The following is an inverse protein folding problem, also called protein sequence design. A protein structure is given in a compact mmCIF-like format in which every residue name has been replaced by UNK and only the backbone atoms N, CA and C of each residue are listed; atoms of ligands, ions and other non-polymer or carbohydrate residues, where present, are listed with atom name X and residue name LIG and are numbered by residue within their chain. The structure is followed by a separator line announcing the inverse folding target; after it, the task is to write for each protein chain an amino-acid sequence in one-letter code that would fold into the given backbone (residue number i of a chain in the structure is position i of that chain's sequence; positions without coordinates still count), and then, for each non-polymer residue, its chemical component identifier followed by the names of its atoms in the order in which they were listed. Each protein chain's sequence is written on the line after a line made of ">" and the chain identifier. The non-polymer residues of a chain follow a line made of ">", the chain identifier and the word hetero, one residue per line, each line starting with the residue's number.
data_IF_454497604472
#
_entry.id   IF_454497604472
#
_cell.length_a   1.000
_cell.length_b   1.000
_cell.length_c   1.000
_cell.angle_alpha   90.00
_cell.angle_beta   90.00
_cell.angle_gamma   90.00
#
_symmetry.space_group_name_H-M   'P 1'
#
loop_
_entity.id
_entity.type
_entity.pdbx_description
1 polymer ?
#
# COMPACT_ATOMS: atom_id res chain seq x y z
N UNK A 1 11.12 -18.09 11.15
CA UNK A 1 10.85 -16.84 12.17
C UNK A 1 9.29 -16.76 11.44
N UNK A 2 8.71 -16.31 13.34
CA UNK A 2 7.49 -16.81 13.38
C UNK A 2 6.85 -14.88 13.04
N UNK A 3 6.38 -14.54 11.69
CA UNK A 3 6.22 -13.31 11.41
C UNK A 3 4.57 -12.65 12.13
N UNK A 4 3.80 -13.83 12.83
CA UNK A 4 2.14 -13.64 13.16
C UNK A 4 3.14 -13.26 14.66
N UNK A 5 3.86 -13.65 15.42
CA UNK A 5 3.93 -13.81 16.69
C UNK A 5 4.73 -12.05 16.15
N UNK A 6 5.69 -11.79 15.39
CA UNK A 6 6.54 -10.46 15.46
C UNK A 6 5.12 -9.64 15.25
N UNK A 7 4.60 -9.77 14.04
CA UNK A 7 3.00 -8.55 13.70
C UNK A 7 2.23 -8.47 15.44
N UNK A 8 2.13 -9.25 15.73
CA UNK A 8 1.33 -9.42 17.26
C UNK A 8 2.35 -8.23 17.82
N UNK A 9 3.24 -8.42 18.28
CA UNK A 9 4.54 -7.51 19.18
C UNK A 9 4.41 -6.34 18.58
N UNK A 10 4.42 -5.94 16.69
CA UNK A 10 4.39 -4.89 16.36
C UNK A 10 3.05 -3.81 16.88
N UNK A 11 2.05 -4.59 16.69
CA UNK A 11 1.07 -4.14 17.06
C UNK A 11 0.43 -3.72 18.34
N UNK A 12 1.53 -3.69 19.07
CA UNK A 12 1.18 -3.87 20.42
C UNK A 12 1.99 -2.28 20.76
N UNK A 13 3.24 -2.43 20.13
CA UNK A 13 4.14 -1.34 20.12
C UNK A 13 3.45 0.54 20.24
N UNK A 14 3.63 1.02 21.35
CA UNK A 14 3.35 2.54 21.11
C UNK A 14 3.75 3.23 20.11
N UNK A 15 4.56 2.58 19.43
CA UNK A 15 5.27 3.01 17.99
C UNK A 15 4.97 2.77 16.65
N UNK A 16 3.97 2.21 16.74
CA UNK A 16 3.18 1.38 15.52
C UNK A 16 1.76 1.92 15.51
N UNK A 17 1.16 2.99 14.25
CA UNK A 17 0.07 3.12 14.46
C UNK A 17 -0.55 2.96 13.06
N UNK A 18 -2.01 2.40 13.06
CA UNK A 18 -2.82 1.67 12.04
C UNK A 18 -3.91 2.72 11.95
N UNK A 19 -4.56 3.52 13.23
CA UNK A 19 -5.86 3.76 13.72
C UNK A 19 -5.92 5.11 12.65
N UNK A 20 -4.87 5.73 12.15
CA UNK A 20 -4.99 7.31 11.89
C UNK A 20 -4.68 7.85 13.45
N UNK A 21 -4.97 9.58 13.47
CA UNK A 21 -4.37 10.06 14.90
C UNK A 21 -5.80 11.18 14.73
N UNK A 22 -7.18 10.84 14.23
CA UNK A 22 -8.41 11.21 14.76
C UNK A 22 -8.66 13.07 14.15
N UNK A 23 -7.58 13.24 13.17
CA UNK A 23 -7.57 14.28 12.66
C UNK A 23 -8.19 14.06 11.09
N UNK A 24 -9.03 13.20 10.73
CA UNK A 24 -9.83 13.07 9.11
C UNK A 24 -9.86 13.83 8.67
N UNK A 25 -10.94 15.25 9.97
CA UNK A 25 -12.15 16.13 8.98
C UNK A 25 -10.95 17.13 9.00
N UNK A 26 -10.32 17.69 9.89
CA UNK A 26 -8.87 18.77 9.32
C UNK A 26 -7.93 18.75 8.10
N UNK A 27 -7.50 17.15 7.59
CA UNK A 27 -7.32 17.02 6.58
C UNK A 27 -8.12 15.94 4.88
N UNK A 28 -9.61 16.23 5.50
CA UNK A 28 -10.54 16.33 4.57
C UNK A 28 -10.52 17.39 3.44
N UNK A 29 -10.45 18.79 3.95
CA UNK A 29 -10.86 19.44 3.32
C UNK A 29 -9.38 19.88 2.07
N UNK A 30 -8.11 19.51 2.17
CA UNK A 30 -7.10 19.58 1.56
C UNK A 30 -7.26 18.51 0.37
N UNK A 31 -7.79 17.03 0.63
CA UNK A 31 -7.90 16.08 -0.02
C UNK A 31 -9.53 16.58 -0.97
N UNK A 32 -10.22 17.27 -0.54
CA UNK A 32 -11.34 17.53 -0.92
C UNK A 32 -11.21 18.42 -2.02
N UNK A 33 -10.48 19.54 -2.07
CA UNK A 33 -10.11 21.38 -2.47
C UNK A 33 -9.54 20.25 -3.82
N UNK A 34 -8.23 19.04 -3.77
CA UNK A 34 -8.11 18.65 -4.73
C UNK A 34 -8.34 17.80 -5.83
N UNK A 35 -9.55 17.18 -5.75
CA UNK A 35 -10.98 16.29 -6.45
C UNK A 35 -12.13 16.46 -6.53
N UNK A 36 -12.43 17.57 -6.16
CA UNK A 36 -13.74 18.38 -6.04
C UNK A 36 -13.56 18.86 -7.48
N UNK A 37 -14.92 18.81 -8.33
CA UNK A 37 -14.67 19.37 -9.42
C UNK A 37 -16.62 19.56 -10.19
N UNK A 38 -16.72 20.66 -9.90
CA UNK A 38 -17.87 21.60 -10.18
C UNK A 38 -18.42 20.56 -11.63
N UNK A 39 -17.61 20.51 -12.89
CA UNK A 39 -18.12 20.04 -13.95
C UNK A 39 -18.43 18.76 -13.51
N UNK A 40 -17.23 17.58 -12.98
CA UNK A 40 -17.88 16.36 -12.82
C UNK A 40 -19.20 15.78 -11.80
N UNK A 41 -19.48 16.79 -11.07
CA UNK A 41 -20.90 16.96 -10.50
C UNK A 41 -21.89 17.03 -10.85
N UNK A 42 -21.66 17.93 -11.74
CA UNK A 42 -22.63 18.32 -12.62
C UNK A 42 -23.16 17.11 -13.96
N UNK A 43 -22.20 16.23 -14.35
CA UNK A 43 -22.09 15.39 -15.16
C UNK A 43 -22.90 14.31 -14.62
N UNK A 44 -22.44 13.71 -12.99
CA UNK A 44 -23.29 12.90 -11.87
C UNK A 44 -24.58 13.54 -12.00
N UNK A 45 -25.12 14.99 -11.74
CA UNK A 45 -26.45 15.15 -12.04
C UNK A 45 -27.21 14.90 -12.71
N UNK A 46 -26.63 15.10 -14.02
CA UNK A 46 -26.93 14.87 -15.41
C UNK A 46 -27.45 13.30 -15.54
N UNK A 47 -27.18 12.41 -14.95
CA UNK A 47 -26.99 10.77 -14.97
C UNK A 47 -25.60 10.17 -15.82
N UNK A 48 -24.80 10.73 -15.40
CA UNK A 48 -23.74 9.89 -15.41
C UNK A 48 -23.39 10.85 -17.43
N UNK A 49 -24.42 12.13 -17.96
CA UNK A 49 -23.91 12.18 -19.38
C UNK A 49 -24.03 13.83 -19.28
N UNK A 50 -23.32 14.13 -20.44
CA UNK A 50 -22.99 15.61 -20.85
C UNK A 50 -23.04 15.69 -22.27
N UNK A 51 -24.00 16.64 -23.13
CA UNK A 51 -23.86 16.61 -24.24
C UNK A 51 -23.66 18.06 -24.53
N UNK A 52 -23.14 18.27 -25.26
CA UNK A 52 -22.20 19.64 -26.30
C UNK A 52 -22.76 19.22 -27.24
N UNK A 53 -23.31 20.16 -28.53
CA UNK A 53 -23.83 19.58 -29.74
C UNK A 53 -23.85 18.04 -29.95
N UNK A 54 -22.07 18.01 -30.48
CA UNK A 54 -22.41 16.76 -31.25
C UNK A 54 -21.29 15.88 -30.78
N UNK A 55 -20.98 16.53 -29.53
CA UNK A 55 -20.17 15.56 -28.42
C UNK A 55 -21.24 14.84 -26.77
N UNK A 56 -20.67 13.96 -26.88
CA UNK A 56 -21.42 13.09 -25.86
C UNK A 56 -20.01 12.94 -24.68
N UNK A 57 -19.94 13.17 -23.55
CA UNK A 57 -19.24 13.08 -22.30
C UNK A 57 -20.03 11.65 -21.22
N UNK A 58 -19.88 10.60 -21.15
CA UNK A 58 -20.02 9.54 -20.64
C UNK A 58 -18.75 9.56 -19.37
N UNK A 59 -19.41 9.78 -17.85
CA UNK A 59 -18.71 9.65 -16.47
C UNK A 59 -18.98 7.99 -15.99
N UNK A 60 -18.01 7.45 -16.43
CA UNK A 60 -18.00 6.30 -15.53
C UNK A 60 -18.70 6.00 -13.44
N UNK A 61 -19.94 5.23 -13.80
CA UNK A 61 -20.55 5.04 -12.37
C UNK A 61 -19.38 4.77 -11.21
N UNK A 62 -18.79 4.21 -11.44
CA UNK A 62 -17.42 4.20 -10.36
C UNK A 62 -16.03 4.30 -10.64
N UNK A 63 -15.76 5.53 -10.11
CA UNK A 63 -14.31 6.30 -10.59
C UNK A 63 -13.78 6.90 -9.74
N UNK A 64 -12.99 7.28 -9.73
CA UNK A 64 -11.56 8.28 -8.70
C UNK A 64 -10.80 7.17 -7.29
N UNK A 65 -10.57 7.61 -5.92
CA UNK A 65 -10.20 7.29 -5.05
C UNK A 65 -11.63 6.24 -4.77
N UNK A 66 -10.86 5.18 -4.44
CA UNK A 66 -11.24 3.68 -3.44
C UNK A 66 -11.24 4.20 -1.73
N UNK A 67 -12.00 3.54 -1.35
CA UNK A 67 -11.78 3.75 0.87
C UNK A 67 -10.65 3.62 0.45
N UNK A 68 -10.13 2.27 0.48
CA UNK A 68 -8.57 2.21 1.16
C UNK A 68 -7.34 3.47 0.69
N UNK A 69 -7.45 3.84 -1.03
CA UNK A 69 -7.02 4.83 -0.92
C UNK A 69 -7.35 6.24 -0.33
N UNK A 70 -8.31 6.50 -0.44
CA UNK A 70 -8.82 7.53 0.54
C UNK A 70 -8.04 7.72 2.28
N UNK A 71 -8.41 6.41 2.72
CA UNK A 71 -8.03 6.35 4.17
C UNK A 71 -6.19 6.22 4.11
N UNK A 72 -5.46 5.89 3.28
CA UNK A 72 -4.17 5.64 3.19
C UNK A 72 -3.58 7.05 3.09
N UNK A 73 -4.35 7.76 1.97
CA UNK A 73 -3.76 9.40 1.57
C UNK A 73 -4.37 10.31 3.58
N UNK A 74 -5.57 9.73 3.29
CA UNK A 74 -5.80 11.33 4.74
C UNK A 74 -5.01 10.52 5.95
N UNK A 75 -4.16 9.06 6.45
CA UNK A 75 -3.63 8.61 7.50
C UNK A 75 -2.34 9.49 6.91
N UNK A 76 -2.08 9.38 5.88
CA UNK A 76 -0.76 9.54 5.80
C UNK A 76 -0.55 11.48 5.64
N UNK A 77 -1.50 12.41 5.40
CA UNK A 77 -1.48 13.90 5.96
C UNK A 77 -1.41 13.97 7.39
N UNK A 78 -2.48 13.28 8.00
CA UNK A 78 -2.62 12.90 9.70
C UNK A 78 -1.25 13.17 10.11
N UNK A 79 -0.51 12.06 9.71
CA UNK A 79 0.76 12.22 9.06
C UNK A 79 1.69 13.59 9.68
N UNK A 80 1.93 14.45 8.93
CA UNK A 80 2.51 15.42 8.87
C UNK A 80 1.87 16.29 9.83
N UNK A 81 0.60 16.65 10.25
CA UNK A 81 0.06 17.55 11.17
C UNK A 81 0.15 16.35 12.47
N UNK A 82 0.40 15.53 12.51
CA UNK A 82 0.55 15.20 13.96
C UNK A 82 2.22 14.84 14.46
N UNK A 83 2.79 14.87 13.48
CA UNK A 83 4.43 15.23 13.71
C UNK A 83 4.70 16.35 12.50
N UNK A 84 4.94 17.87 13.51
CA UNK A 84 5.04 18.96 12.99
C UNK A 84 6.67 19.13 12.79
N UNK A 85 7.86 18.54 13.52
CA UNK A 85 9.15 18.74 13.31
C UNK A 85 9.68 17.36 12.97
N UNK A 86 9.10 16.62 13.16
CA UNK A 86 9.64 15.31 12.96
C UNK A 86 10.23 14.90 11.79
N UNK A 87 11.13 14.12 11.25
CA UNK A 87 11.36 14.03 9.95
C UNK A 87 10.46 12.49 9.48
N UNK A 88 9.96 12.47 8.55
CA UNK A 88 8.88 11.78 8.31
C UNK A 88 9.42 10.71 6.68
N UNK A 89 9.56 9.43 6.82
CA UNK A 89 9.64 9.08 5.67
C UNK A 89 8.55 7.98 4.73
N UNK A 90 8.23 7.94 3.87
CA UNK A 90 7.29 7.00 3.49
C UNK A 90 8.46 6.35 2.31
N UNK A 91 7.80 4.65 2.56
CA UNK A 91 8.84 3.57 2.02
C UNK A 91 9.12 3.62 0.55
N UNK A 92 7.83 3.85 0.38
CA UNK A 92 7.73 3.91 -1.83
C UNK A 92 6.69 5.28 -2.19
N UNK A 93 6.03 5.07 -3.09
CA UNK A 93 4.80 6.13 -3.13
C UNK A 93 3.24 5.70 -2.10
N UNK A 94 2.58 6.65 -1.54
CA UNK A 94 1.04 6.12 -0.75
C UNK A 94 0.46 5.52 -1.71
N UNK A 95 0.60 6.03 -3.08
CA UNK A 95 -0.10 5.10 -4.36
C UNK A 95 0.54 5.76 -5.61
N UNK A 96 0.25 4.52 -6.65
CA UNK A 96 0.59 5.48 -7.70
C UNK A 96 -0.07 6.54 -8.78
N UNK A 97 -0.07 7.49 -7.75
CA UNK A 97 -0.41 9.03 -8.46
C UNK A 97 0.55 9.91 -7.92
N UNK A 98 0.91 10.66 -8.95
CA UNK A 98 2.27 11.66 -8.53
C UNK A 98 1.87 12.70 -7.93
N UNK A 99 0.14 13.26 -8.20
CA UNK A 99 0.24 14.31 -7.80
C UNK A 99 0.37 14.10 -6.29
N UNK A 100 -0.48 13.26 -5.96
CA UNK A 100 -0.66 13.08 -3.89
C UNK A 100 0.69 12.83 -3.63
N UNK A 101 1.68 12.15 -4.71
CA UNK A 101 2.93 12.12 -4.06
C UNK A 101 3.87 13.46 -3.70
N UNK A 102 3.64 14.26 -4.88
CA UNK A 102 3.85 15.66 -4.99
C UNK A 102 3.87 16.56 -3.72
N UNK A 103 2.19 16.24 -3.38
CA UNK A 103 1.78 16.90 -1.91
C UNK A 103 2.81 16.31 -0.82
N UNK A 104 2.66 15.27 -0.91
CA UNK A 104 3.69 14.53 0.67
C UNK A 104 4.98 15.40 0.27
N UNK A 105 5.69 15.19 -0.82
CA UNK A 105 7.03 16.29 -0.57
C UNK A 105 7.07 17.78 -0.29
N UNK A 106 5.85 18.26 -0.82
CA UNK A 106 5.41 19.79 -0.31
C UNK A 106 5.27 20.31 1.55
N UNK A 107 4.61 18.64 2.05
CA UNK A 107 4.61 18.54 3.25
C UNK A 107 5.61 17.90 3.83
N UNK A 108 7.36 17.83 3.51
CA UNK A 108 8.14 17.98 4.00
C UNK A 108 8.29 16.23 4.17
N UNK A 109 7.31 15.45 3.60
CA UNK A 109 7.59 13.97 3.73
C UNK A 109 8.41 13.00 2.72
N UNK A 110 9.56 13.01 2.96
CA UNK A 110 11.01 11.98 2.56
C UNK A 110 10.76 10.59 2.21
N UNK A 111 11.22 10.31 0.37
CA UNK A 111 10.95 9.13 0.39
C UNK A 111 12.32 8.61 0.36
N UNK A 112 12.03 6.94 0.95
CA UNK A 112 12.93 6.28 0.76
C UNK A 112 14.04 5.99 -0.66
N UNK A 113 14.94 6.42 -1.04
CA UNK A 113 15.81 5.94 -1.88
C UNK A 113 15.77 4.65 -2.36
N UNK A 114 15.63 4.60 -3.84
CA UNK A 114 15.42 3.40 -4.32
C UNK A 114 16.91 3.19 -5.34
N UNK A 115 18.58 2.07 -5.30
CA UNK A 115 19.09 2.20 -6.26
C UNK A 115 18.96 0.46 -6.42
N UNK A 116 19.25 0.15 -8.22
CA UNK A 116 18.80 -1.25 -8.23
C UNK A 116 17.91 -1.54 -7.79
N UNK A 117 16.50 -1.45 -6.94
CA UNK A 117 15.58 -2.02 -6.83
C UNK A 117 15.78 -2.34 -5.24
N UNK A 118 16.68 -1.48 -4.67
CA UNK A 118 17.43 -2.33 -3.30
C UNK A 118 16.28 -0.56 -2.20
N UNK A 119 16.00 -0.37 -1.35
CA UNK A 119 15.75 0.66 -0.68
C UNK A 119 16.88 0.74 0.36
N UNK A 120 17.53 2.04 0.84
CA UNK A 120 18.63 2.53 1.22
C UNK A 120 17.64 3.26 2.16
N UNK A 121 17.80 2.48 3.37
CA UNK A 121 17.68 3.10 4.96
C UNK A 121 18.44 3.78 5.34
N UNK A 122 19.56 3.78 5.21
CA UNK A 122 20.99 4.57 5.59
C UNK A 122 20.82 5.71 6.68
N UNK A 123 19.75 6.54 6.11
CA UNK A 123 19.29 7.97 5.88
C UNK A 123 18.07 8.16 7.31
N UNK A 124 17.72 6.66 8.16
CA UNK A 124 16.31 6.60 8.31
C UNK A 124 16.80 6.52 10.07
N UNK A 125 16.73 7.83 11.12
CA UNK A 125 17.17 7.04 12.24
C UNK A 125 16.14 6.53 13.27
N UNK A 126 16.97 6.34 14.52
CA UNK A 126 15.56 6.01 15.58
C UNK A 126 14.89 7.66 15.86
N UNK A 127 13.65 6.77 16.36
CA UNK A 127 12.52 8.06 17.07
C UNK A 127 12.05 8.59 15.22
N UNK A 128 12.86 8.75 14.01
CA UNK A 128 12.19 9.21 12.61
C UNK A 128 10.86 8.36 12.82
N UNK A 129 9.76 9.09 12.13
CA UNK A 129 8.18 8.33 11.68
C UNK A 129 8.77 7.84 9.99
N UNK A 130 8.35 6.60 9.89
CA UNK A 130 8.00 5.81 8.37
C UNK A 130 6.57 5.50 7.90
N UNK A 131 6.06 6.18 7.36
CA UNK A 131 4.79 5.99 6.45
C UNK A 131 5.08 4.35 5.78
N UNK A 132 4.36 3.18 6.10
CA UNK A 132 4.59 2.39 5.38
C UNK A 132 2.84 2.87 4.30
N UNK A 133 3.19 2.19 2.79
CA UNK A 133 2.44 2.82 1.84
C UNK A 133 0.74 1.76 2.04
N UNK A 134 -0.20 2.46 0.75
CA UNK A 134 -1.69 1.65 0.94
C UNK A 134 -1.14 0.15 0.25
N UNK A 135 0.07 -0.05 -0.74
CA UNK A 135 0.43 -1.41 -0.51
C UNK A 135 0.85 -2.16 0.26
N UNK A 136 1.45 -1.55 1.29
CA UNK A 136 2.06 -2.13 2.59
C UNK A 136 3.74 -2.06 1.92
N UNK A 137 4.16 -2.84 3.21
CA UNK A 137 5.80 -3.25 3.12
C UNK A 137 5.93 -4.44 3.69
N UNK A 138 7.05 -4.90 3.16
CA UNK A 138 7.23 -6.52 3.41
C UNK A 138 7.84 -6.47 5.10
N UNK A 139 7.66 -7.53 5.69
CA UNK A 139 8.06 -8.03 7.13
C UNK A 139 9.64 -7.83 7.05
N UNK A 140 10.49 -7.98 6.18
CA UNK A 140 12.11 -7.61 6.48
C UNK A 140 12.36 -5.94 6.78
N UNK A 141 11.18 -4.81 6.18
CA UNK A 141 11.26 -3.69 6.54
C UNK A 141 10.62 -3.13 7.55
N UNK A 142 9.80 -3.75 8.07
CA UNK A 142 8.67 -3.58 8.89
C UNK A 142 9.61 -3.87 10.30
N UNK A 143 10.52 -5.10 10.14
CA UNK A 143 11.19 -5.46 11.40
C UNK A 143 12.60 -4.55 11.60
N UNK A 144 13.23 -4.19 10.49
CA UNK A 144 14.10 -3.39 10.37
C UNK A 144 13.59 -1.95 10.67
N UNK A 145 12.24 -1.18 10.62
CA UNK A 145 12.38 0.36 11.32
C UNK A 145 12.10 -0.06 12.74
N UNK A 146 11.58 -1.04 13.14
CA UNK A 146 10.76 -1.23 14.42
C UNK A 146 11.92 -1.67 15.27
N UNK A 147 13.30 -2.46 14.72
CA UNK A 147 14.65 -2.37 15.34
C UNK A 147 15.30 -1.16 15.50
N UNK A 148 15.07 -0.56 14.64
CA UNK A 148 15.82 1.36 14.46
C UNK A 148 15.30 2.19 15.37
N UNK A 149 13.85 1.80 15.73
CA UNK A 149 13.08 2.64 16.99
C UNK A 149 12.80 3.15 16.34
N UNK A 150 12.32 3.48 14.66
CA UNK A 150 10.87 4.40 14.06
C UNK A 150 9.75 4.56 14.63
N UNK A 151 8.88 5.46 14.39
CA UNK A 151 7.63 5.53 14.75
C UNK A 151 6.94 4.90 13.51
N UNK A 152 6.26 3.92 13.01
CA UNK A 152 5.40 3.32 12.10
C UNK A 152 4.31 3.75 12.16
N UNK A 153 4.00 4.71 10.74
CA UNK A 153 2.57 4.62 10.33
C UNK A 153 2.29 3.39 9.41
N UNK A 154 1.05 2.66 9.50
CA UNK A 154 0.81 1.74 8.61
C UNK A 154 -0.28 2.42 8.23
N UNK A 155 0.05 2.90 6.49
CA UNK A 155 -1.25 3.12 5.69
C UNK A 155 -2.27 1.60 4.54
N UNK A 156 -1.18 0.75 5.20
CA UNK A 156 -1.95 -0.40 3.88
C UNK A 156 -3.17 -0.57 4.04
N UNK A 157 -4.01 -1.14 2.99
CA UNK A 157 -5.00 -1.30 2.44
C UNK A 157 -5.55 -2.14 3.48
N UNK A 158 -6.86 -2.60 4.02
CA UNK A 158 -7.18 -3.77 5.35
C UNK A 158 -7.35 -4.64 3.71
N UNK A 159 -7.80 -4.31 3.13
CA UNK A 159 -8.19 -5.57 1.97
C UNK A 159 -6.95 -6.42 1.53
N UNK A 160 -5.75 -5.68 1.03
CA UNK A 160 -4.77 -6.00 1.34
C UNK A 160 -3.67 -6.75 2.46
N UNK A 161 -4.02 -5.92 3.73
CA UNK A 161 -3.52 -6.93 4.69
C UNK A 161 -4.19 -8.44 4.85
N UNK A 162 -5.32 -8.34 4.77
CA UNK A 162 -6.66 -9.76 4.74
C UNK A 162 -5.75 -10.81 3.71
N UNK A 163 -5.64 -10.60 2.19
CA UNK A 163 -4.52 -11.37 1.66
C UNK A 163 -2.94 -11.74 2.51
N UNK A 164 -2.68 -11.00 3.14
CA UNK A 164 -1.52 -11.21 3.99
C UNK A 164 -2.18 -12.83 4.94
N UNK A 165 -3.11 -12.23 5.84
CA UNK A 165 -3.48 -13.27 6.80
C UNK A 165 -3.51 -14.44 6.11
N UNK A 166 -4.36 -14.88 4.64
CA UNK A 166 -4.28 -15.93 3.53
C UNK A 166 -2.89 -17.11 3.78
N UNK A 167 -1.98 -16.06 3.14
CA UNK A 167 -0.75 -16.82 2.92
C UNK A 167 -0.02 -17.11 4.29
N UNK A 168 -0.08 -16.04 5.26
CA UNK A 168 0.22 -16.43 6.63
C UNK A 168 -0.53 -17.68 7.47
N UNK A 169 -1.70 -18.17 6.81
CA UNK A 169 -2.68 -19.48 6.80
C UNK A 169 -2.25 -20.38 6.36
N UNK A 170 -1.50 -20.40 5.37
CA UNK A 170 -1.19 -21.27 4.26
C UNK A 170 0.53 -21.56 4.66
N UNK A 171 1.06 -21.14 5.41
CA UNK A 171 2.50 -20.84 5.89
C UNK A 171 2.10 -21.79 7.16
N UNK A 172 1.52 -21.96 7.99
CA UNK A 172 0.89 -22.54 9.17
C UNK A 172 0.52 -24.08 8.61
N UNK A 173 -0.07 -24.41 7.92
CA UNK A 173 -0.05 -25.51 7.76
C UNK A 173 0.97 -26.40 6.32
N UNK A 174 1.85 -25.40 6.29
CA UNK A 174 2.86 -25.95 5.50
C UNK A 174 2.21 -26.32 3.85
N UNK A 175 1.76 -25.19 4.09
CA UNK A 175 1.06 -25.29 2.16
C UNK A 175 2.14 -24.11 1.46
N UNK A 176 2.21 -24.11 0.00
CA UNK A 176 2.63 -23.21 -1.00
C UNK A 176 1.44 -22.54 -1.45
N UNK A 177 1.91 -21.34 -1.31
CA UNK A 177 1.19 -20.42 -1.96
C UNK A 177 1.31 -19.69 -3.42
N UNK A 178 0.22 -19.72 -4.08
CA UNK A 178 0.36 -19.32 -5.48
C UNK A 178 -0.26 -18.23 -5.30
N UNK A 179 0.70 -17.12 -5.64
CA UNK A 179 0.34 -15.40 -6.17
C UNK A 179 -0.28 -15.34 -7.16
N UNK A 180 -1.22 -14.92 -7.86
CA UNK A 180 -1.09 -14.28 -9.01
C UNK A 180 -0.96 -12.80 -8.98
N UNK A 181 -0.02 -12.03 -10.26
CA UNK A 181 0.56 -10.63 -9.64
C UNK A 181 1.88 -10.53 -10.57
N UNK A 182 2.59 -9.24 -10.60
CA UNK A 182 3.82 -8.65 -10.66
C UNK A 182 5.02 -9.05 -10.02
N UNK A 183 5.61 -10.31 -10.44
CA UNK A 183 6.78 -10.43 -9.12
C UNK A 183 7.67 -9.12 -8.65
N UNK A 184 7.57 -8.00 -9.12
CA UNK A 184 8.25 -7.04 -8.89
C UNK A 184 7.21 -5.91 -8.20
N UNK A 185 6.08 -6.22 -8.34
CA UNK A 185 4.84 -5.08 -7.86
C UNK A 185 4.99 -4.95 -6.52
N UNK A 186 5.09 -4.08 -5.44
CA UNK A 186 5.18 -3.39 -4.39
C UNK A 186 4.47 -4.45 -3.37
N UNK A 187 2.90 -4.63 -3.77
CA UNK A 187 2.03 -5.63 -3.09
C UNK A 187 2.23 -6.77 -3.40
N UNK A 188 2.94 -7.69 -4.18
CA UNK A 188 3.49 -8.74 -4.11
C UNK A 188 4.25 -8.96 -3.45
N UNK A 189 5.53 -8.05 -3.72
CA UNK A 189 6.69 -8.40 -2.36
C UNK A 189 6.43 -8.21 -0.96
N UNK A 190 5.20 -7.01 -0.85
CA UNK A 190 4.58 -7.19 0.81
C UNK A 190 4.35 -8.55 0.44
N UNK A 191 3.39 -9.17 -0.01
CA UNK A 191 2.40 -10.18 0.42
C UNK A 191 3.16 -11.96 0.44
N UNK A 192 4.30 -11.70 -0.55
CA UNK A 192 4.66 -12.70 -0.76
C UNK A 192 6.21 -13.08 0.66
N UNK A 193 6.85 -11.82 1.24
CA UNK A 193 7.42 -11.60 2.71
C UNK A 193 6.31 -12.37 3.82
N UNK A 194 5.18 -12.22 4.06
CA UNK A 194 4.44 -12.87 4.46
C UNK A 194 4.11 -14.62 4.33
N UNK A 195 4.13 -14.81 3.36
CA UNK A 195 4.34 -16.53 3.01
C UNK A 195 5.09 -17.50 3.36
N UNK A 196 5.03 -18.79 3.46
CA UNK A 196 6.11 -19.96 3.84
C UNK A 196 6.88 -20.00 2.11
N UNK A 197 6.22 -20.82 1.79
CA UNK A 197 6.88 -21.54 0.82
C UNK A 197 5.72 -20.45 -0.68
N UNK A 198 5.92 -20.15 -1.51
CA UNK A 198 5.24 -19.84 -2.54
C UNK A 198 5.62 -19.48 -3.88
N UNK A 199 5.05 -19.04 -5.24
CA UNK A 199 5.21 -19.23 -6.32
C UNK A 199 4.10 -17.80 -6.71
N UNK A 200 4.96 -16.92 -7.52
CA UNK A 200 4.34 -15.73 -8.06
C UNK A 200 3.99 -16.43 -10.11
N UNK A 201 2.57 -15.96 -10.48
CA UNK A 201 1.81 -16.27 -11.56
C UNK A 201 2.22 -14.98 -12.04
N UNK A 202 2.17 -14.46 -13.39
CA UNK A 202 1.92 -13.70 -14.07
C UNK A 202 0.37 -13.16 -14.60
N UNK A 203 0.64 -14.86 -15.86
CA UNK A 203 -0.40 -14.73 -16.60
C UNK A 203 -0.98 -16.74 -16.78
N UNK A 204 -1.07 -16.99 -17.89
CA UNK A 204 -2.38 -18.28 -17.86
C UNK A 204 -0.63 -19.27 -18.36
N UNK A 205 0.52 -18.79 -18.73
CA UNK A 205 1.20 -19.65 -19.54
C UNK A 205 2.44 -19.96 -18.14
N UNK A 206 2.61 -19.18 -17.35
CA UNK A 206 3.09 -19.44 -16.34
C UNK A 206 2.28 -19.86 -14.73
N UNK A 207 0.80 -19.92 -15.16
CA UNK A 207 0.23 -21.14 -14.46
C UNK A 207 -0.12 -22.21 -15.11
N UNK A 208 -0.35 -22.42 -16.37
CA UNK A 208 -0.20 -23.59 -16.99
C UNK A 208 1.18 -24.44 -16.66
N UNK A 209 2.40 -24.41 -16.20
CA UNK A 209 3.44 -24.54 -16.01
C UNK A 209 3.53 -25.14 -14.59
N UNK A 210 3.28 -24.32 -13.99
CA UNK A 210 2.57 -25.06 -12.20
C UNK A 210 1.62 -25.80 -12.13
N UNK A 211 0.48 -25.87 -13.11
CA UNK A 211 -0.27 -27.08 -13.24
C UNK A 211 0.29 -28.01 -13.48
N UNK A 212 1.38 -28.22 -14.76
CA UNK A 212 1.44 -29.69 -15.34
C UNK A 212 2.96 -29.90 -14.54
N UNK A 213 3.47 -29.04 -13.29
CA UNK A 213 4.53 -29.61 -12.39
C UNK A 213 3.59 -30.74 -10.88
N UNK A 214 2.38 -29.58 -10.80
CA UNK A 214 1.61 -30.53 -9.95
C UNK A 214 1.35 -32.00 -10.51
N UNK A 215 0.76 -31.84 -11.93
CA UNK A 215 -0.31 -33.17 -12.55
C UNK A 215 1.18 -34.01 -12.93
N UNK A 216 2.53 -33.88 -12.83
CA UNK A 216 3.06 -34.86 -12.58
C UNK A 216 3.49 -35.18 -14.27
N UNK A 217 3.42 -33.71 -15.32
CA UNK A 217 3.62 -33.63 -16.38
C UNK A 217 4.95 -32.58 -16.96
N UNK A 218 5.18 -31.72 -15.82
CA UNK A 218 6.11 -30.57 -15.74
C UNK A 218 7.35 -31.09 -15.14
N UNK A 219 8.42 -30.50 -15.55
CA UNK A 219 9.76 -30.26 -14.60
C UNK A 219 9.49 -29.66 -13.55
N UNK A 220 10.42 -30.16 -12.70
CA UNK A 220 10.55 -29.50 -11.44
C UNK A 220 11.76 -28.55 -11.57
N UNK A 221 13.02 -28.19 -12.03
CA UNK A 221 13.53 -27.37 -12.83
C UNK A 221 13.11 -26.37 -13.80
#
# INVERSE_FOLDING_TARGET
>A
MDTRAFKRSLHHSERYNRRGFGRAEEVAGSLEQAYQSELIQSIRENGYELREGRVTIRLAEAFGFCWGVERAVAIAYETRRHYPTERIWITNEIIHNPSVNAHLVEMNVLFIPVEEGVKDFSGVESGDVVILPAFGATVQEMQLLNERGCHIVDTTCPWVSKVWNSVERHKKNSFTSVIHGKVKHEETLATSSFAGTYLVVLDLEEAQLVCDYILGNGNRE
#
